data_IF_674247645358
#
_entry.id   IF_674247645358
#
_cell.length_a   1.000
_cell.length_b   1.000
_cell.length_c   1.000
_cell.angle_alpha   90.00
_cell.angle_beta   90.00
_cell.angle_gamma   90.00
#
_symmetry.space_group_name_H-M   'P 1'
#
loop_
_entity.id
_entity.type
_entity.pdbx_description
1 polymer ?
#
# COMPACT_ATOMS: atom_id res chain seq x y z
N UNK A 1 2.74 -9.36 23.90
CA UNK A 1 2.01 -9.59 23.24
C UNK A 1 2.57 -9.82 21.57
N UNK A 2 2.32 -11.20 21.15
CA UNK A 2 3.03 -11.21 20.19
C UNK A 2 2.73 -10.10 18.79
N UNK A 3 3.47 -9.31 18.25
CA UNK A 3 3.21 -8.69 17.40
C UNK A 3 3.33 -9.61 16.38
N UNK A 4 2.45 -9.79 15.79
CA UNK A 4 2.01 -10.92 14.32
C UNK A 4 2.48 -10.01 13.53
N UNK A 5 3.94 -9.64 13.15
CA UNK A 5 4.32 -9.04 12.32
C UNK A 5 3.58 -9.93 10.72
N UNK A 6 2.79 -8.96 10.23
CA UNK A 6 2.39 -9.69 8.94
C UNK A 6 2.71 -8.67 7.73
N UNK A 7 2.76 -9.38 6.32
CA UNK A 7 2.91 -8.78 5.33
C UNK A 7 1.45 -8.46 4.58
N UNK A 8 1.16 -6.90 3.91
CA UNK A 8 0.26 -6.10 3.54
C UNK A 8 0.46 -6.22 2.54
N UNK A 9 -0.44 -6.33 1.65
CA UNK A 9 -1.27 -5.98 0.97
C UNK A 9 -1.82 -5.13 -0.11
N UNK A 10 -1.55 -3.76 -0.67
CA UNK A 10 -2.55 -3.15 -1.10
C UNK A 10 -2.64 -3.20 -2.93
N UNK A 11 -3.96 -3.85 -3.45
CA UNK A 11 -4.62 -3.87 -4.50
C UNK A 11 -5.98 -3.78 -4.43
N UNK A 12 -6.87 -3.12 -5.36
CA UNK A 12 -7.74 -3.27 -5.24
C UNK A 12 -8.73 -4.37 -6.10
N UNK A 13 -7.86 -5.01 -6.91
CA UNK A 13 -8.38 -6.14 -7.31
C UNK A 13 -7.51 -7.57 -7.35
N UNK A 14 -6.49 -7.28 -7.69
CA UNK A 14 -5.49 -8.39 -7.36
C UNK A 14 -5.53 -9.37 -6.07
N UNK A 15 -4.56 -10.33 -6.31
CA UNK A 15 -3.81 -10.97 -4.90
C UNK A 15 -2.72 -11.42 -5.37
N UNK A 16 -1.89 -11.98 -4.17
CA UNK A 16 -0.45 -11.80 -4.19
C UNK A 16 0.07 -12.95 -5.53
N UNK A 17 -0.32 -13.84 -5.19
CA UNK A 17 -0.39 -15.10 -6.00
C UNK A 17 -0.58 -14.66 -7.69
N UNK A 18 -1.40 -13.18 -8.22
CA UNK A 18 -1.08 -12.67 -9.50
C UNK A 18 -0.26 -11.85 -9.66
N UNK A 19 0.20 -11.19 -8.48
CA UNK A 19 1.54 -10.11 -8.67
C UNK A 19 2.87 -11.13 -9.24
N UNK A 20 2.53 -12.37 -8.23
CA UNK A 20 3.68 -13.54 -8.91
C UNK A 20 3.90 -13.77 -10.04
N UNK A 21 3.42 -13.69 -10.86
CA UNK A 21 2.64 -14.18 -12.24
C UNK A 21 3.78 -13.26 -12.97
N UNK A 22 4.22 -12.13 -12.80
CA UNK A 22 4.67 -10.89 -13.64
C UNK A 22 5.72 -10.40 -12.52
N UNK A 23 6.01 -10.56 -11.84
CA UNK A 23 7.22 -9.75 -10.40
C UNK A 23 8.39 -10.85 -10.52
N UNK A 24 7.70 -12.41 -10.34
CA UNK A 24 8.70 -13.35 -10.46
C UNK A 24 9.13 -12.96 -8.80
N UNK A 25 8.60 -12.14 -7.92
CA UNK A 25 9.35 -12.53 -6.59
C UNK A 25 8.53 -13.44 -5.37
N UNK A 26 9.17 -14.52 -4.99
CA UNK A 26 8.96 -15.58 -4.38
C UNK A 26 8.04 -15.01 -3.50
N UNK A 27 8.16 -13.79 -2.41
CA UNK A 27 7.24 -13.19 -1.39
C UNK A 27 5.84 -13.24 -1.65
N UNK A 28 5.39 -12.87 -2.71
CA UNK A 28 4.32 -12.84 -3.16
C UNK A 28 3.72 -14.36 -3.69
N UNK A 29 4.56 -15.70 -3.22
CA UNK A 29 4.14 -16.99 -2.71
C UNK A 29 3.56 -17.00 -1.03
N UNK A 30 4.03 -16.14 -0.30
CA UNK A 30 3.48 -16.38 1.20
C UNK A 30 2.13 -16.02 1.46
N UNK A 31 1.72 -16.98 2.47
CA UNK A 31 0.65 -17.47 3.13
C UNK A 31 -0.12 -16.34 3.91
N UNK A 32 0.46 -15.02 4.60
CA UNK A 32 0.63 -14.22 5.49
C UNK A 32 0.67 -12.83 5.18
N UNK A 33 0.08 -12.95 3.91
CA UNK A 33 -0.26 -11.45 3.17
C UNK A 33 -1.73 -11.31 3.99
N UNK A 34 -1.52 -10.13 4.32
CA UNK A 34 -3.46 -9.33 4.62
C UNK A 34 -3.84 -8.55 3.47
N UNK A 35 -4.70 -8.17 3.14
CA UNK A 35 -5.19 -7.87 1.64
C UNK A 35 -5.74 -6.75 2.04
N UNK A 36 -5.80 -5.19 1.71
CA UNK A 36 -6.24 -4.18 1.93
C UNK A 36 -6.61 -3.83 0.05
N UNK A 37 -8.09 -3.43 0.26
CA UNK A 37 -8.52 -2.82 -1.45
C UNK A 37 -8.38 -1.31 -1.53
N UNK A 38 -8.11 -0.64 -0.24
CA UNK A 38 -8.48 0.68 -0.73
C UNK A 38 -7.84 1.50 0.46
N UNK A 39 -7.63 2.52 0.00
CA UNK A 39 -7.23 3.55 1.01
C UNK A 39 -7.47 3.54 2.72
N UNK A 40 -9.20 3.52 2.68
CA UNK A 40 -9.43 3.49 4.05
C UNK A 40 -9.55 2.39 5.24
N UNK A 41 -9.25 0.88 3.92
CA UNK A 41 -9.03 -0.29 4.85
C UNK A 41 -7.31 -0.59 5.37
N UNK A 42 -6.40 0.27 3.93
CA UNK A 42 -4.58 0.85 4.47
C UNK A 42 -4.58 1.49 5.48
N UNK A 43 -5.53 2.55 6.05
CA UNK A 43 -5.58 3.27 6.92
C UNK A 43 -5.92 2.69 8.54
N UNK A 44 -6.95 1.98 7.99
CA UNK A 44 -7.45 1.53 9.26
C UNK A 44 -6.67 0.43 9.68
N UNK A 45 -6.12 -0.58 8.81
CA UNK A 45 -5.32 -1.82 9.18
C UNK A 45 -4.15 -1.53 9.76
N UNK A 46 -3.25 -0.41 9.37
CA UNK A 46 -2.39 0.32 9.84
C UNK A 46 -2.39 0.75 11.23
N UNK A 47 -3.74 1.30 11.89
CA UNK A 47 -3.82 1.89 13.14
C UNK A 47 -4.23 1.13 14.09
N UNK A 48 -5.25 -0.17 13.50
CA UNK A 48 -5.76 -0.83 14.76
C UNK A 48 -4.63 -2.00 14.86
N UNK A 49 -3.57 -2.64 13.90
CA UNK A 49 -2.76 -3.61 14.05
C UNK A 49 -1.41 -3.21 14.05
N UNK A 50 -1.18 -1.91 14.07
CA UNK A 50 0.17 -1.45 13.82
C UNK A 50 1.08 -1.87 12.26
N UNK A 51 2.09 -1.29 12.38
CA UNK A 51 2.69 -1.14 11.08
C UNK A 51 3.48 -3.08 10.47
N UNK A 52 3.46 -2.98 9.61
CA UNK A 52 3.60 -4.74 9.07
C UNK A 52 5.31 -4.74 8.95
N UNK A 53 5.61 -6.00 8.98
CA UNK A 53 6.82 -6.30 8.36
C UNK A 53 7.09 -5.66 7.30
N UNK A 54 6.08 -5.57 5.79
CA UNK A 54 6.70 -5.31 4.56
C UNK A 54 4.67 -4.95 3.88
N UNK A 55 4.99 -4.12 3.22
CA UNK A 55 3.88 -3.35 2.85
C UNK A 55 4.26 -3.35 0.74
N UNK A 56 3.20 -4.18 0.11
CA UNK A 56 3.41 -4.39 -1.00
C UNK A 56 2.23 -3.55 -2.16
N UNK A 57 2.85 -2.50 -2.99
CA UNK A 57 1.50 -1.07 -2.85
C UNK A 57 1.30 -1.28 -4.72
N UNK A 58 -0.14 -1.50 -5.17
CA UNK A 58 -0.51 -1.05 -5.93
C UNK A 58 -0.86 0.03 -6.22
N UNK A 59 -0.76 1.19 -7.63
CA UNK A 59 -0.92 2.38 -7.57
C UNK A 59 -2.12 2.93 -7.63
N UNK A 60 -2.99 1.81 -8.40
CA UNK A 60 -4.13 2.12 -9.30
C UNK A 60 -5.05 1.67 -8.26
N UNK A 61 -5.93 2.04 -7.54
CA UNK A 61 -7.27 1.62 -6.61
C UNK A 61 -8.12 2.59 -6.84
N UNK A 62 -8.66 1.77 -7.53
CA UNK A 62 -10.57 1.83 -8.40
C UNK A 62 -11.53 2.43 -7.28
N UNK A 63 -11.30 3.36 -6.57
CA UNK A 63 -11.87 3.27 -5.31
C UNK A 63 -13.44 4.35 -5.64
N UNK A 64 -13.91 3.23 -6.15
CA UNK A 64 -15.51 4.02 -6.10
C UNK A 64 -16.17 4.28 -7.82
N UNK A 65 -16.75 3.05 -8.10
CA UNK A 65 -17.12 2.71 -9.53
C UNK A 65 -18.55 3.19 -8.86
N UNK A 66 -19.60 3.70 -7.78
CA UNK A 66 -20.49 3.44 -7.45
C UNK A 66 -21.46 4.99 -6.80
N UNK A 67 -20.44 6.37 -6.43
CA UNK A 67 -20.42 7.39 -5.64
C UNK A 67 -20.62 8.35 -6.82
N UNK A 68 -21.74 9.25 -7.37
CA UNK A 68 -22.06 10.40 -7.69
C UNK A 68 -21.31 11.11 -8.58
N UNK A 69 -21.43 10.93 -10.27
CA UNK A 69 -20.26 11.87 -11.10
C UNK A 69 -20.60 13.15 -10.95
N UNK A 70 -21.39 13.97 -9.59
CA UNK A 70 -21.63 15.40 -10.13
C UNK A 70 -21.07 15.43 -8.27
N UNK A 71 -20.06 15.72 -7.65
CA UNK A 71 -19.35 16.11 -6.99
C UNK A 71 -18.10 16.39 -7.09
N UNK A 72 -17.63 17.57 -7.37
CA UNK A 72 -16.50 18.10 -7.71
C UNK A 72 -15.35 17.85 -6.51
N UNK A 73 -15.84 17.29 -5.87
CA UNK A 73 -14.79 17.47 -4.29
C UNK A 73 -13.93 16.00 -4.11
N UNK A 74 -14.58 14.82 -4.88
CA UNK A 74 -14.18 13.79 -4.35
C UNK A 74 -12.70 13.17 -5.25
N UNK A 75 -11.87 13.43 -4.89
CA UNK A 75 -10.39 12.86 -5.56
C UNK A 75 -10.14 11.45 -5.16
N UNK A 76 -10.38 10.35 -5.93
CA UNK A 76 -10.06 8.75 -6.03
C UNK A 76 -8.49 9.24 -5.24
N UNK A 77 -8.45 8.16 -4.05
CA UNK A 77 -7.19 8.10 -3.55
C UNK A 77 -6.33 6.79 -4.18
N UNK A 78 -5.53 7.28 -4.36
CA UNK A 78 -4.27 6.33 -5.01
C UNK A 78 -3.28 5.08 -3.97
N UNK A 79 -2.47 4.27 -4.56
CA UNK A 79 -1.59 3.94 -3.69
C UNK A 79 -0.18 5.11 -3.29
N UNK A 80 -0.28 5.98 -4.03
CA UNK A 80 0.87 7.07 -3.82
C UNK A 80 0.10 8.18 -2.52
N UNK A 81 -1.25 7.96 -2.40
CA UNK A 81 -1.66 8.55 -1.26
C UNK A 81 -1.61 7.57 0.10
N UNK A 82 -1.40 6.63 -0.29
CA UNK A 82 -1.24 5.36 0.90
C UNK A 82 -0.11 5.63 1.22
N UNK A 83 0.84 5.70 0.52
CA UNK A 83 2.80 6.02 1.08
C UNK A 83 3.09 7.17 1.41
N UNK A 84 2.43 7.92 0.72
CA UNK A 84 2.16 9.70 1.68
C UNK A 84 1.43 9.60 3.47
N UNK A 85 0.75 9.03 3.98
CA UNK A 85 -0.20 8.85 4.77
C UNK A 85 0.48 8.04 5.56
N UNK A 86 1.70 7.20 5.02
CA UNK A 86 2.16 5.99 5.78
C UNK A 86 3.72 6.81 6.41
N UNK A 87 4.20 7.45 5.49
CA UNK A 87 5.25 8.33 5.77
C UNK A 87 4.92 9.58 7.11
N UNK A 88 3.71 10.08 6.75
CA UNK A 88 3.47 10.94 7.84
C UNK A 88 3.09 10.85 9.29
N UNK A 89 2.01 9.37 8.86
CA UNK A 89 1.62 8.30 10.15
C UNK A 89 3.61 7.83 10.92
N UNK A 90 4.20 7.26 10.18
CA UNK A 90 5.49 6.94 10.70
C UNK A 90 6.46 8.27 11.58
N UNK A 91 6.25 9.41 10.91
CA UNK A 91 6.99 10.91 11.31
C UNK A 91 6.09 10.75 12.84
N UNK A 92 4.85 10.84 12.54
CA UNK A 92 4.10 11.26 13.94
C UNK A 92 4.26 10.74 14.97
N UNK A 93 4.64 9.15 14.57
CA UNK A 93 4.46 8.05 15.81
C UNK A 93 6.28 7.44 15.83
N UNK A 94 7.04 8.67 15.87
CA UNK A 94 8.55 8.15 15.39
C UNK A 94 9.20 6.50 15.23
N UNK A 95 8.37 6.20 14.40
CA UNK A 95 8.50 4.69 13.85
C UNK A 95 9.53 5.01 12.24
N UNK A 96 10.36 3.72 12.15
CA UNK A 96 10.75 3.77 10.83
C UNK A 96 9.66 2.83 10.10
N UNK A 97 9.55 3.72 8.58
CA UNK A 97 8.49 3.12 7.37
C UNK A 97 9.48 1.33 7.37
N UNK A 98 8.12 0.29 6.86
CA UNK A 98 8.49 -0.90 6.65
C UNK A 98 9.19 -1.33 5.20
N UNK A 99 9.65 -2.64 5.47
CA UNK A 99 9.80 -2.91 3.62
C UNK A 99 8.94 -2.55 2.83
N UNK A 100 8.91 -2.44 1.89
CA UNK A 100 8.46 -2.12 1.17
C UNK A 100 8.60 -2.11 -0.84
N UNK A 101 7.85 -2.57 -1.32
CA UNK A 101 7.76 -2.89 -3.07
C UNK A 101 6.82 -2.35 -3.40
N UNK A 102 6.64 -2.05 -5.05
CA UNK A 102 5.57 -2.07 -5.57
C UNK A 102 5.49 -2.48 -6.77
N UNK A 103 4.23 -3.63 -6.79
CA UNK A 103 3.58 -4.40 -7.49
C UNK A 103 3.01 -4.26 -8.69
N UNK A 104 2.83 -2.68 -9.03
CA UNK A 104 1.88 -1.82 -9.60
C UNK A 104 2.53 -2.12 -11.10
N UNK A 105 1.59 -2.60 -11.99
CA UNK A 105 1.91 -2.40 -13.31
C UNK A 105 1.96 -1.04 -14.16
N UNK A 106 1.70 -0.17 -13.57
CA UNK A 106 2.07 1.34 -13.86
C UNK A 106 3.27 1.99 -13.31
N UNK A 107 4.01 2.18 -14.78
CA UNK A 107 5.55 2.45 -14.47
C UNK A 107 5.82 3.97 -13.35
N UNK A 108 4.62 4.44 -14.05
CA UNK A 108 5.20 6.53 -13.58
C UNK A 108 4.23 6.03 -11.94
N UNK A 109 3.10 5.70 -11.92
CA UNK A 109 3.03 5.54 -10.04
C UNK A 109 3.81 4.76 -9.58
N UNK A 110 3.96 3.17 -9.96
CA UNK A 110 5.44 2.83 -9.33
C UNK A 110 6.77 3.71 -9.01
N UNK A 111 7.27 4.36 -9.98
CA UNK A 111 8.36 4.86 -9.61
C UNK A 111 8.01 6.12 -8.74
N UNK A 112 6.92 6.54 -8.67
CA UNK A 112 6.54 7.74 -7.97
C UNK A 112 6.30 7.41 -5.89
N UNK A 113 5.99 6.00 -6.13
CA UNK A 113 5.62 6.29 -5.18
C UNK A 113 7.15 5.32 -4.54
N UNK A 114 7.77 4.42 -4.89
CA UNK A 114 8.98 3.86 -4.73
C UNK A 114 10.37 5.46 -4.16
N UNK A 115 10.19 6.53 -5.31
CA UNK A 115 11.07 7.68 -5.02
C UNK A 115 10.58 8.18 -4.05
N UNK A 116 9.17 7.80 -3.49
CA UNK A 116 8.54 8.92 -2.11
C UNK A 116 8.78 8.12 -1.32
N UNK A 117 9.07 6.93 -0.74
CA UNK A 117 9.30 5.72 0.25
C UNK A 117 10.94 5.93 0.42
N UNK A 118 12.26 5.85 -0.62
CA UNK A 118 13.06 5.82 -0.79
C UNK A 118 14.01 6.77 -0.40
N UNK A 119 13.36 8.10 -0.73
CA UNK A 119 13.67 9.52 -0.29
C UNK A 119 13.70 9.72 0.97
N UNK A 120 12.60 9.29 1.84
CA UNK A 120 12.10 9.09 3.11
C UNK A 120 13.26 8.64 4.04
N UNK A 121 13.46 7.10 3.75
CA UNK A 121 14.41 6.37 4.29
C UNK A 121 16.20 6.64 3.91
N UNK A 122 16.51 7.87 3.36
CA UNK A 122 17.16 8.47 3.26
C UNK A 122 17.41 9.64 4.02
N UNK A 123 16.80 10.43 4.21
CA UNK A 123 16.90 11.26 5.00
C UNK A 123 16.85 10.63 6.75
#
# INVERSE_FOLDING_TARGET
>A
MEITKRLLFLDDIRYPVEAYHYTKQDIFLRKDWHIVRNYEQFVNRIVEKGLPEMISFDHDLADIHYLKPDSDEYKEKTGYDCAKWLIEYCMDNFLDVPKFYCHSMNPVGKKNILSLLENYKNL
#
